data_IF_878484526192
#
_entry.id   IF_878484526192
#
_cell.length_a   1.000
_cell.length_b   1.000
_cell.length_c   1.000
_cell.angle_alpha   90.00
_cell.angle_beta   90.00
_cell.angle_gamma   90.00
#
_symmetry.space_group_name_H-M   'P 1'
#
loop_
_entity.id
_entity.type
_entity.pdbx_description
1 polymer ?
#
# COMPACT_ATOMS: atom_id res chain seq x y z
N UNK A 1 -23.27 15.97 33.86
CA UNK A 1 -22.14 15.74 33.61
C UNK A 1 -22.37 14.59 33.20
N UNK A 2 -22.00 14.75 31.42
CA UNK A 2 -21.81 13.81 30.55
C UNK A 2 -20.83 13.79 29.86
N UNK A 3 -19.74 13.08 29.66
CA UNK A 3 -18.84 13.06 28.48
C UNK A 3 -19.10 11.41 27.72
N UNK A 4 -19.12 12.31 26.48
CA UNK A 4 -19.43 11.51 25.47
C UNK A 4 -18.19 10.81 25.01
N UNK A 5 -18.13 9.63 24.81
CA UNK A 5 -17.35 8.46 24.26
C UNK A 5 -17.53 8.76 22.47
N UNK A 6 -15.93 9.26 22.42
CA UNK A 6 -15.35 9.63 21.28
C UNK A 6 -15.42 7.99 20.14
N UNK A 7 -16.39 7.97 19.59
CA UNK A 7 -16.27 6.38 18.55
C UNK A 7 -15.39 6.84 17.31
N UNK A 8 -14.16 6.25 17.79
CA UNK A 8 -12.96 6.08 16.45
C UNK A 8 -14.12 6.14 15.08
N UNK A 9 -13.34 6.23 13.91
CA UNK A 9 -13.96 5.66 12.64
C UNK A 9 -13.33 4.61 12.70
N UNK A 10 -14.90 3.81 12.91
CA UNK A 10 -14.60 2.01 12.43
C UNK A 10 -15.18 1.59 11.00
N UNK A 11 -13.87 2.17 9.95
CA UNK A 11 -14.39 1.61 8.73
C UNK A 11 -13.34 0.23 8.58
N UNK A 12 -13.67 -0.84 9.83
CA UNK A 12 -13.93 -2.33 9.33
C UNK A 12 -14.24 -2.77 8.40
N UNK A 13 -15.59 -2.62 7.73
CA UNK A 13 -16.58 -3.23 6.81
C UNK A 13 -16.34 -2.29 5.70
N UNK A 14 -15.79 -1.82 4.87
CA UNK A 14 -15.79 -0.93 3.65
C UNK A 14 -17.25 -2.00 2.79
N UNK A 15 -18.49 -1.40 2.87
CA UNK A 15 -19.39 -1.53 1.88
C UNK A 15 -19.28 -2.03 0.24
N UNK A 16 -19.56 -3.23 0.25
CA UNK A 16 -19.36 -4.01 -0.96
C UNK A 16 -19.90 -3.89 -2.22
N UNK A 17 -20.09 -2.16 -2.71
CA UNK A 17 -20.92 -1.81 -3.88
C UNK A 17 -20.55 -0.46 -3.92
N UNK A 18 -18.74 -0.48 -4.14
CA UNK A 18 -18.41 0.28 -4.95
C UNK A 18 -17.61 -0.85 -5.84
N UNK A 19 -18.19 -0.61 -7.29
CA UNK A 19 -16.90 -0.99 -8.44
C UNK A 19 -15.99 -0.39 -8.34
N UNK A 20 -14.38 -0.98 -8.79
CA UNK A 20 -13.79 -0.40 -8.72
C UNK A 20 -13.51 1.46 -9.58
N UNK A 21 -13.52 2.44 -9.41
CA UNK A 21 -13.25 3.15 -10.37
C UNK A 21 -11.97 2.66 -11.76
N UNK A 22 -12.37 2.66 -12.68
CA UNK A 22 -12.18 2.00 -13.89
C UNK A 22 -10.38 2.49 -14.11
N UNK A 23 -10.04 3.21 -13.84
CA UNK A 23 -9.06 3.92 -14.04
C UNK A 23 -7.15 3.58 -13.06
N UNK A 24 -7.28 2.76 -12.79
CA UNK A 24 -6.12 1.58 -11.97
C UNK A 24 -5.88 0.19 -12.89
N UNK A 25 -4.44 0.72 -14.03
CA UNK A 25 -4.34 -0.33 -15.08
C UNK A 25 -3.62 -1.33 -13.85
N UNK A 26 -3.87 -1.74 -12.80
CA UNK A 26 -3.24 -2.79 -11.95
C UNK A 26 -4.68 -3.19 -10.38
N UNK A 27 -4.46 -4.21 -10.22
CA UNK A 27 -5.64 -5.16 -9.63
C UNK A 27 -6.08 -3.67 -8.06
N UNK A 28 -7.31 -3.73 -7.88
CA UNK A 28 -7.85 -3.11 -6.77
C UNK A 28 -6.83 -3.94 -5.36
N UNK A 29 -5.89 -3.14 -4.33
CA UNK A 29 -5.28 -3.81 -3.09
C UNK A 29 -6.52 -3.71 -2.45
N UNK A 30 -6.57 -4.78 -1.73
CA UNK A 30 -8.13 -5.61 -0.73
C UNK A 30 -7.62 -5.74 0.81
N UNK A 31 -6.25 -6.07 0.61
CA UNK A 31 -5.92 -6.15 2.30
C UNK A 31 -4.36 -6.63 2.15
N UNK A 32 -3.55 -6.56 3.35
CA UNK A 32 -2.04 -6.77 3.40
C UNK A 32 -2.37 -8.37 3.53
N UNK A 33 -0.97 -8.79 3.27
CA UNK A 33 -0.94 -10.40 3.68
C UNK A 33 -0.83 -10.70 5.20
N UNK A 34 -1.66 -10.94 6.18
CA UNK A 34 -2.38 -10.99 7.38
C UNK A 34 -0.81 -12.13 7.92
N UNK A 35 -0.26 -12.59 7.35
CA UNK A 35 0.96 -14.05 7.89
C UNK A 35 2.14 -13.14 7.71
N UNK A 36 2.24 -11.99 7.47
CA UNK A 36 3.81 -11.39 7.56
C UNK A 36 3.37 -9.76 7.75
N UNK A 37 2.09 -9.61 7.87
CA UNK A 37 1.66 -8.17 8.43
C UNK A 37 2.79 -7.69 9.70
N UNK A 38 2.71 -8.21 10.84
CA UNK A 38 2.64 -7.77 11.83
C UNK A 38 4.42 -7.66 11.77
N UNK A 39 5.18 -8.36 10.83
CA UNK A 39 6.56 -8.51 10.87
C UNK A 39 7.05 -7.11 10.16
N UNK A 40 6.38 -6.98 8.85
CA UNK A 40 6.21 -5.54 8.30
C UNK A 40 6.19 -4.43 8.76
N UNK A 41 4.87 -4.34 10.12
CA UNK A 41 4.62 -3.37 10.38
C UNK A 41 5.90 -3.00 11.79
N UNK A 42 6.29 -3.99 12.59
CA UNK A 42 7.75 -3.96 13.21
C UNK A 42 8.99 -3.05 12.55
N UNK A 43 9.16 -3.63 11.25
CA UNK A 43 10.63 -3.36 10.59
C UNK A 43 10.19 -1.84 9.85
N UNK A 44 8.81 -1.47 9.45
CA UNK A 44 9.00 -0.40 8.47
C UNK A 44 7.51 0.51 9.27
N UNK A 45 6.77 0.18 10.58
CA UNK A 45 5.84 0.79 10.75
C UNK A 45 6.17 2.50 11.56
N UNK A 46 7.33 2.32 11.56
CA UNK A 46 7.86 3.70 12.40
C UNK A 46 8.48 4.56 11.20
N UNK A 47 8.56 4.20 9.83
CA UNK A 47 9.34 4.82 8.07
C UNK A 47 8.12 5.44 8.10
N UNK A 48 6.84 4.64 8.42
CA UNK A 48 5.54 5.45 7.08
C UNK A 48 4.65 6.17 8.22
N UNK A 49 5.24 6.20 9.56
CA UNK A 49 4.31 6.98 10.54
C UNK A 49 2.68 6.60 11.19
N UNK A 50 2.99 4.53 10.98
CA UNK A 50 1.89 4.04 11.11
C UNK A 50 1.93 3.54 12.81
N UNK A 51 0.94 3.74 13.58
CA UNK A 51 0.56 3.94 15.10
C UNK A 51 0.24 2.74 15.43
N UNK A 52 -0.23 1.41 14.63
CA UNK A 52 -0.27 0.40 14.71
C UNK A 52 -0.24 -0.70 13.36
N UNK A 53 -0.07 -1.52 13.83
CA UNK A 53 -0.20 -2.52 12.61
C UNK A 53 -1.68 -2.89 11.59
N UNK A 54 -2.71 -2.45 12.39
CA UNK A 54 -4.32 -2.30 11.63
C UNK A 54 -3.93 -1.03 10.54
N UNK A 55 -3.36 0.24 12.05
CA UNK A 55 -3.29 1.32 10.51
C UNK A 55 -2.21 1.23 9.39
N UNK A 56 -1.15 0.83 9.85
CA UNK A 56 -0.28 0.35 8.75
C UNK A 56 -0.81 -0.44 7.77
N UNK A 57 -1.77 -1.79 7.69
CA UNK A 57 -2.18 -2.31 6.90
C UNK A 57 -3.13 -1.53 6.00
N UNK A 58 -4.00 -0.50 6.43
CA UNK A 58 -4.98 0.32 5.92
C UNK A 58 -3.93 1.63 4.85
N UNK A 59 -3.06 2.48 5.58
CA UNK A 59 -1.99 2.99 4.97
C UNK A 59 -1.31 2.36 3.34
N UNK A 60 -0.87 1.31 3.71
CA UNK A 60 -0.27 0.49 2.40
C UNK A 60 -1.76 -0.02 1.59
N UNK A 61 -3.10 -0.09 1.86
CA UNK A 61 -4.13 -0.15 0.89
C UNK A 61 -4.23 1.14 0.35
N UNK A 62 -4.50 2.52 0.82
CA UNK A 62 -4.71 3.26 0.88
C UNK A 62 -3.64 3.59 -0.50
N UNK A 63 -2.49 3.69 0.03
CA UNK A 63 -1.09 4.09 -1.08
C UNK A 63 -1.78 3.23 -2.34
N UNK A 64 -1.61 1.85 -2.40
CA UNK A 64 -2.10 1.17 -3.06
C UNK A 64 -2.58 1.56 -4.41
N UNK A 65 -3.80 1.61 -3.75
CA UNK A 65 -4.96 2.31 -4.33
C UNK A 65 -5.12 3.55 -4.89
N UNK A 66 -4.17 4.70 -4.61
CA UNK A 66 -4.53 6.06 -5.28
C UNK A 66 -3.66 6.39 -6.29
N UNK A 67 -4.28 6.72 -7.26
CA UNK A 67 -4.27 7.78 -8.32
C UNK A 67 -3.71 8.55 -8.42
N UNK A 68 -2.87 8.52 -8.48
CA UNK A 68 -2.16 9.89 -8.63
C UNK A 68 -0.78 9.28 -10.05
N UNK A 69 -1.13 9.65 -11.32
CA UNK A 69 -0.01 9.45 -11.99
C UNK A 69 0.80 10.29 -12.31
N UNK A 70 0.73 11.69 -11.49
CA UNK A 70 1.86 12.99 -11.88
C UNK A 70 3.31 12.27 -10.76
N UNK A 71 3.29 12.13 -9.45
CA UNK A 71 4.20 11.94 -8.83
C UNK A 71 4.50 10.25 -8.43
N UNK A 72 3.57 9.31 -8.86
CA UNK A 72 3.55 7.87 -8.77
C UNK A 72 4.16 7.43 -10.32
N UNK A 73 4.60 6.44 -9.98
CA UNK A 73 5.25 4.98 -10.69
C UNK A 73 4.62 3.91 -10.59
N UNK A 74 4.38 2.85 -11.74
CA UNK A 74 4.15 1.65 -11.11
C UNK A 74 4.57 1.16 -12.42
N UNK A 75 5.32 -0.34 -12.56
CA UNK A 75 5.23 -1.41 -13.49
C UNK A 75 4.48 -3.07 -12.98
N UNK A 76 4.23 -3.98 -13.82
CA UNK A 76 3.73 -5.29 -13.21
C UNK A 76 4.64 -6.15 -13.67
N UNK A 77 5.22 -6.70 -13.01
CA UNK A 77 6.27 -8.40 -13.71
C UNK A 77 5.32 -9.28 -14.10
N UNK A 78 6.28 -10.44 -14.60
CA UNK A 78 5.72 -11.54 -14.87
C UNK A 78 4.74 -12.00 -14.83
N UNK A 79 4.96 -11.96 -13.18
CA UNK A 79 3.93 -12.68 -12.28
C UNK A 79 2.57 -11.94 -12.29
N UNK A 80 2.06 -10.64 -12.61
CA UNK A 80 1.23 -9.95 -12.28
C UNK A 80 1.13 -9.44 -10.72
N UNK A 81 2.01 -9.35 -10.44
CA UNK A 81 2.45 -8.30 -9.69
C UNK A 81 2.47 -6.82 -9.66
N UNK A 82 2.24 -6.03 -9.20
CA UNK A 82 2.25 -4.35 -9.50
C UNK A 82 3.11 -4.00 -8.19
N UNK A 83 4.08 -3.41 -8.72
CA UNK A 83 5.13 -2.57 -8.09
C UNK A 83 4.95 -1.08 -7.97
N UNK A 84 4.69 0.00 -7.27
CA UNK A 84 4.67 1.14 -7.45
C UNK A 84 5.08 1.73 -6.44
N UNK A 85 5.86 3.32 -6.73
CA UNK A 85 6.49 4.01 -6.15
C UNK A 85 6.60 5.65 -5.74
N UNK A 86 5.93 6.07 -4.98
CA UNK A 86 5.94 8.15 -5.43
C UNK A 86 6.97 8.49 -5.08
N UNK A 87 7.51 9.47 -6.24
CA UNK A 87 8.87 10.20 -6.07
C UNK A 87 8.56 11.40 -4.72
N UNK A 88 7.49 11.55 -4.56
CA UNK A 88 7.25 13.23 -3.49
C UNK A 88 7.00 12.18 -2.01
N UNK A 89 6.04 11.35 -1.61
CA UNK A 89 6.64 10.55 -0.35
C UNK A 89 7.74 9.64 -0.22
N UNK A 90 8.66 8.76 -1.32
CA UNK A 90 8.98 7.90 -1.09
C UNK A 90 8.87 6.36 -0.96
N UNK A 91 7.55 6.08 -0.84
CA UNK A 91 6.73 4.99 -0.30
C UNK A 91 6.86 3.96 -1.86
N UNK A 92 7.05 3.12 -1.06
CA UNK A 92 7.10 1.73 -2.19
C UNK A 92 5.54 0.66 -1.68
N UNK A 93 5.50 -0.28 -2.47
CA UNK A 93 4.31 -0.86 -2.52
C UNK A 93 4.75 -1.96 -3.10
N UNK A 94 4.35 -3.64 -2.76
CA UNK A 94 4.04 -4.53 -3.88
C UNK A 94 2.98 -5.01 -3.71
N UNK A 95 1.87 -5.06 -5.29
CA UNK A 95 0.34 -5.62 -4.74
C UNK A 95 0.37 -6.92 -5.66
N UNK A 96 0.23 -8.15 -4.99
CA UNK A 96 -0.04 -9.32 -6.08
C UNK A 96 -1.52 -9.19 -7.02
N UNK A 97 -1.63 -10.19 -8.13
CA UNK A 97 -2.29 -10.32 -8.89
C UNK A 97 -3.74 -10.54 -8.09
N UNK A 98 -3.95 -10.99 -7.28
CA UNK A 98 -5.00 -11.18 -5.92
C UNK A 98 -5.11 -10.13 -5.41
N UNK A 99 -5.02 -8.75 -5.24
CA UNK A 99 -4.95 -7.61 -4.75
C UNK A 99 -4.53 -7.60 -3.06
N UNK A 100 -3.23 -8.87 -2.92
CA UNK A 100 -2.79 -8.58 -1.95
C UNK A 100 -1.85 -8.11 -1.72
N UNK A 101 -1.67 -6.89 -0.73
CA UNK A 101 -0.24 -6.15 -0.21
C UNK A 101 0.60 -7.31 0.37
N UNK A 102 1.80 -7.27 0.11
CA UNK A 102 2.79 -8.01 0.27
C UNK A 102 4.02 -7.20 0.80
N UNK A 103 3.99 -6.02 0.71
CA UNK A 103 5.10 -5.36 1.39
C UNK A 103 4.75 -3.59 0.62
N UNK A 104 5.19 -2.69 1.74
CA UNK A 104 4.64 -1.67 2.24
C UNK A 104 5.91 -0.68 3.11
N UNK A 105 6.46 0.15 2.62
CA UNK A 105 7.55 0.74 3.66
C UNK A 105 8.35 1.93 2.48
N UNK A 106 9.55 3.16 3.08
CA UNK A 106 10.34 4.34 2.63
C UNK A 106 11.56 3.42 2.53
N UNK A 107 11.85 3.17 1.34
CA UNK A 107 12.81 2.54 1.09
C UNK A 107 14.26 3.61 1.20
N UNK A 108 15.25 3.42 2.09
CA UNK A 108 16.74 4.55 2.28
C UNK A 108 16.90 5.10 0.97
N UNK A 109 17.21 4.17 -0.34
CA UNK A 109 17.43 4.62 -1.26
C UNK A 109 16.91 5.46 -1.78
N UNK A 110 15.63 5.60 -2.10
CA UNK A 110 14.27 6.25 -2.50
C UNK A 110 14.43 6.15 -3.99
N UNK A 111 14.28 6.61 -5.29
CA UNK A 111 14.67 6.28 -6.33
C UNK A 111 15.53 5.62 -6.66
N UNK A 112 16.63 5.23 -6.13
CA UNK A 112 17.88 4.21 -6.73
C UNK A 112 17.19 2.88 -6.33
N UNK A 113 16.11 2.75 -5.14
CA UNK A 113 15.50 1.67 -4.82
C UNK A 113 14.54 0.88 -5.94
N UNK A 114 13.70 2.17 -6.61
CA UNK A 114 12.85 1.81 -7.45
C UNK A 114 13.52 1.65 -8.64
N UNK A 115 13.86 2.31 -9.07
CA UNK A 115 14.95 1.92 -10.65
C UNK A 115 15.85 0.29 -10.17
N UNK A 116 16.33 0.25 -9.34
CA UNK A 116 16.69 -1.45 -9.17
C UNK A 116 15.94 -2.44 -9.17
N UNK A 117 14.28 -1.81 -8.81
CA UNK A 117 13.20 -2.85 -8.70
C UNK A 117 12.84 -3.02 -10.16
N UNK A 118 12.69 -1.65 -11.08
CA UNK A 118 12.50 -1.97 -12.36
C UNK A 118 13.41 -2.46 -13.28
N UNK A 119 14.78 -2.37 -12.87
CA UNK A 119 15.73 -3.20 -13.23
C UNK A 119 15.49 -4.92 -13.38
N UNK A 120 15.09 -5.45 -12.19
CA UNK A 120 14.96 -6.12 -11.80
C UNK A 120 14.21 -7.86 -11.99
N UNK A 121 12.83 -6.73 -12.42
CA UNK A 121 11.66 -7.62 -12.35
C UNK A 121 10.63 -6.53 -13.58
N UNK A 122 11.31 -5.22 -13.65
CA UNK A 122 10.74 -4.61 -15.25
C UNK A 122 10.79 -5.60 -16.13
N UNK A 123 10.06 -5.64 -17.31
CA UNK A 123 9.89 -6.32 -18.35
C UNK A 123 10.55 -5.65 -19.60
#
# INVERSE_FOLDING_TARGET
>A
MYCESSKGPSNLYGNSAKQPSEHINYPYAKRFNQSTLMKHYNDHGEEVGADSASDYEQMAIDFANDVNNVTHDSFVDENGSTYKFSYETGEFVIVKSDGTVITYFIPDRGEGYWNEQKYKHGI
#
